data_IF_632058987939
#
_entry.id   IF_632058987939
#
_cell.length_a   1.000
_cell.length_b   1.000
_cell.length_c   1.000
_cell.angle_alpha   90.00
_cell.angle_beta   90.00
_cell.angle_gamma   90.00
#
_symmetry.space_group_name_H-M   'P 1'
#
loop_
_entity.id
_entity.type
_entity.pdbx_description
1 polymer ?
#
# COMPACT_ATOMS: atom_id res chain seq x y z
N UNK A 1 12.12 19.95 5.16
CA UNK A 1 11.30 19.22 5.01
C UNK A 1 11.79 17.95 4.79
N UNK A 2 11.57 16.97 5.57
CA UNK A 2 12.36 15.16 4.83
C UNK A 2 10.79 15.19 4.68
N UNK A 3 11.17 13.30 3.87
CA UNK A 3 9.95 12.90 3.42
C UNK A 3 9.14 12.37 4.74
N UNK A 4 9.56 12.32 5.62
CA UNK A 4 8.69 12.01 6.78
C UNK A 4 7.61 12.74 7.21
N UNK A 5 7.21 13.55 6.62
CA UNK A 5 5.88 14.58 7.36
C UNK A 5 4.53 13.62 6.25
N UNK A 6 5.29 12.96 5.36
CA UNK A 6 3.94 11.93 4.75
C UNK A 6 3.53 11.02 5.86
N UNK A 7 2.31 10.73 5.58
CA UNK A 7 1.53 9.49 6.19
C UNK A 7 1.44 8.26 5.29
N UNK A 8 1.98 7.63 5.68
CA UNK A 8 1.57 5.88 4.58
C UNK A 8 0.81 5.23 5.14
N UNK A 9 -0.21 4.61 4.19
CA UNK A 9 -0.51 3.34 4.23
C UNK A 9 0.00 2.11 3.76
N UNK A 10 0.62 0.99 4.32
CA UNK A 10 0.92 -0.11 3.11
C UNK A 10 0.56 -1.40 3.19
N UNK A 11 -0.60 -1.62 2.36
CA UNK A 11 -1.12 -3.30 2.12
C UNK A 11 -0.47 -4.33 1.64
N UNK A 12 -0.47 -5.01 2.18
CA UNK A 12 0.09 -6.36 1.21
C UNK A 12 1.82 -6.43 1.61
N UNK A 13 2.09 -7.28 2.33
CA UNK A 13 3.16 -7.29 3.14
C UNK A 13 3.82 -8.88 2.79
N UNK A 14 3.85 -9.05 1.44
CA UNK A 14 4.64 -10.63 1.48
C UNK A 14 6.30 -10.49 0.83
N UNK A 15 6.43 -11.34 -0.05
CA UNK A 15 7.89 -11.13 -0.49
C UNK A 15 8.25 -9.97 -0.80
N UNK A 16 7.95 -9.38 -1.34
CA UNK A 16 8.14 -8.26 -2.02
C UNK A 16 7.60 -6.77 -1.53
N UNK A 17 6.51 -6.79 -1.03
CA UNK A 17 5.90 -5.51 -0.36
C UNK A 17 6.62 -5.39 0.87
N UNK A 18 6.79 -6.60 2.08
CA UNK A 18 7.94 -6.65 3.43
C UNK A 18 8.77 -5.81 3.61
N UNK A 19 10.28 -5.84 2.83
CA UNK A 19 11.18 -5.19 2.44
C UNK A 19 10.65 -3.72 2.14
N UNK A 20 9.39 -3.83 0.97
CA UNK A 20 9.96 -2.21 0.53
C UNK A 20 8.99 -1.53 1.71
N UNK A 21 8.48 -2.27 2.43
CA UNK A 21 7.90 -1.48 3.63
C UNK A 21 8.89 -0.98 5.06
N UNK A 22 9.59 -2.14 4.94
CA UNK A 22 10.66 -2.00 6.19
C UNK A 22 11.71 -0.86 5.50
N UNK A 23 12.04 -0.62 4.29
CA UNK A 23 12.75 0.26 3.97
C UNK A 23 12.00 1.91 4.36
N UNK A 24 10.96 1.93 3.76
CA UNK A 24 9.94 3.37 4.45
C UNK A 24 10.14 3.46 5.47
N UNK A 25 10.41 2.60 6.62
CA UNK A 25 10.38 2.70 7.77
C UNK A 25 11.21 3.41 8.49
N UNK A 26 12.48 2.28 7.84
CA UNK A 26 14.13 2.83 7.96
C UNK A 26 14.08 4.68 8.19
N UNK A 27 13.65 4.95 6.40
CA UNK A 27 14.04 6.05 6.18
C UNK A 27 12.63 7.57 7.10
N UNK A 28 11.83 6.87 7.93
CA UNK A 28 11.51 6.93 8.98
C UNK A 28 10.07 8.08 8.54
N UNK A 29 9.20 7.38 7.90
CA UNK A 29 7.77 7.59 7.07
C UNK A 29 7.09 7.24 8.45
N UNK A 30 5.77 7.87 8.82
CA UNK A 30 5.33 7.32 9.58
C UNK A 30 4.13 6.11 8.94
N UNK A 31 3.86 5.02 9.32
CA UNK A 31 3.93 3.61 8.44
C UNK A 31 2.71 3.28 9.33
N UNK A 32 1.37 2.96 8.28
CA UNK A 32 0.31 2.03 8.81
C UNK A 32 -0.11 0.75 8.16
N UNK A 33 0.37 -0.28 8.44
CA UNK A 33 0.41 -1.61 7.87
C UNK A 33 -0.80 -2.93 8.23
N UNK A 34 -0.77 -3.66 6.92
CA UNK A 34 -1.85 -4.67 7.00
C UNK A 34 -1.51 -5.40 5.63
N UNK A 35 -1.81 -6.77 6.32
CA UNK A 35 -1.53 -7.84 5.70
C UNK A 35 -2.74 -8.75 5.92
N UNK A 36 -3.24 -9.20 4.94
CA UNK A 36 -4.28 -10.37 5.65
C UNK A 36 -3.91 -11.56 6.23
N UNK A 37 -2.51 -11.97 6.23
CA UNK A 37 -2.65 -13.04 7.01
C UNK A 37 -1.79 -12.67 8.49
N UNK A 38 -1.82 -11.21 8.81
CA UNK A 38 -1.60 -10.52 10.05
C UNK A 38 0.10 -10.60 11.06
N UNK A 39 0.40 -11.77 9.72
CA UNK A 39 1.78 -12.14 10.08
C UNK A 39 3.37 -11.23 10.17
N UNK A 40 3.19 -10.61 8.86
CA UNK A 40 4.25 -9.89 8.56
C UNK A 40 4.10 -8.44 9.18
N UNK A 41 3.32 -8.44 9.90
CA UNK A 41 3.01 -6.83 10.44
C UNK A 41 3.82 -7.00 11.67
N UNK A 42 4.46 -8.04 12.28
CA UNK A 42 5.21 -8.64 13.44
C UNK A 42 6.32 -8.45 13.16
N UNK A 43 6.50 -8.27 12.11
CA UNK A 43 8.42 -7.97 12.25
C UNK A 43 8.87 -6.99 12.72
N UNK A 44 10.42 -7.41 13.51
CA UNK A 44 10.88 -6.59 14.26
C UNK A 44 11.39 -5.20 13.88
N UNK A 45 11.49 -4.97 12.23
CA UNK A 45 11.79 -4.23 11.86
C UNK A 45 10.90 -3.32 11.37
N UNK A 46 9.44 -3.83 11.69
CA UNK A 46 8.70 -2.66 11.36
C UNK A 46 8.21 -2.17 12.98
N UNK A 47 8.79 -2.17 13.92
CA UNK A 47 8.32 -2.16 15.45
C UNK A 47 8.15 -0.37 15.12
N UNK A 48 7.22 0.29 15.49
CA UNK A 48 7.00 0.96 15.46
C UNK A 48 5.64 1.73 14.66
N UNK A 49 5.91 0.94 13.33
CA UNK A 49 4.52 1.06 12.95
C UNK A 49 3.52 0.60 13.21
N UNK A 50 2.50 1.46 12.67
CA UNK A 50 0.93 0.40 13.28
C UNK A 50 0.60 0.12 12.72
N UNK A 51 0.06 -1.64 13.45
CA UNK A 51 -0.95 -2.68 12.58
C UNK A 51 -2.24 -2.34 12.73
N UNK A 52 -2.44 -2.34 11.10
CA UNK A 52 -4.31 -2.30 11.15
C UNK A 52 -4.94 -3.30 10.91
N UNK A 53 -5.99 -3.31 11.05
CA UNK A 53 -6.89 -4.66 11.08
C UNK A 53 -7.82 -5.06 9.86
N UNK A 54 -7.68 -3.81 8.97
CA UNK A 54 -7.96 -4.25 7.76
C UNK A 54 -7.63 -2.51 6.99
N UNK A 55 -7.75 -3.02 5.38
CA UNK A 55 -7.54 -2.10 4.27
C UNK A 55 -7.91 -0.82 4.85
N UNK A 56 -8.97 -0.97 4.99
CA UNK A 56 -9.63 0.80 5.43
C UNK A 56 -8.95 1.32 6.65
N UNK A 57 -8.56 0.44 8.03
CA UNK A 57 -8.05 1.24 8.87
C UNK A 57 -6.43 1.28 8.28
N UNK A 58 -5.88 0.88 7.44
CA UNK A 58 -4.64 1.10 7.09
C UNK A 58 -4.38 2.07 6.37
N UNK A 59 -5.76 2.61 5.51
CA UNK A 59 -5.96 3.84 4.85
C UNK A 59 -6.90 5.25 5.18
N UNK A 60 -6.62 5.14 6.38
CA UNK A 60 -7.43 6.21 7.22
C UNK A 60 -6.15 7.06 7.65
N UNK A 61 -6.46 8.32 7.32
CA UNK A 61 -5.84 9.68 7.07
C UNK A 61 -4.42 9.78 6.43
N UNK A 62 -4.12 8.51 5.63
CA UNK A 62 -2.92 8.59 4.99
C UNK A 62 -2.74 9.89 3.70
N UNK A 63 -1.45 10.07 3.06
CA UNK A 63 -1.50 10.63 2.03
C UNK A 63 -1.21 9.87 1.01
N UNK A 64 -0.61 8.67 1.05
CA UNK A 64 -0.55 7.88 0.09
C UNK A 64 -0.87 6.68 0.70
N UNK A 65 -1.51 5.42 0.23
CA UNK A 65 -1.47 4.24 0.27
C UNK A 65 -0.91 3.52 -0.97
N UNK A 66 -0.08 2.71 -0.42
CA UNK A 66 0.89 1.29 -1.44
C UNK A 66 0.33 -0.04 -1.09
N UNK A 67 -0.18 -0.03 -2.13
CA UNK A 67 -0.36 -1.48 -2.74
C UNK A 67 0.50 -2.17 -2.82
N UNK A 68 0.74 -3.81 -2.57
CA UNK A 68 1.72 -5.24 -3.04
C UNK A 68 0.90 -5.96 -2.62
N UNK A 69 -0.03 -6.52 -3.89
CA UNK A 69 -0.84 -7.54 -3.38
C UNK A 69 -0.04 -8.66 -4.92
N UNK A 70 -1.05 -9.83 -4.63
CA UNK A 70 -0.47 -10.94 -5.49
C UNK A 70 -1.48 -10.79 -6.70
N UNK A 71 -2.74 -10.26 -7.45
CA UNK A 71 -3.53 -10.28 -8.41
C UNK A 71 -4.29 -9.33 -8.31
N UNK A 72 -5.31 -9.00 -9.60
CA UNK A 72 -6.52 -8.31 -9.82
C UNK A 72 -7.48 -8.22 -9.01
N UNK A 73 -7.53 -9.52 -8.51
CA UNK A 73 -8.40 -10.19 -7.65
C UNK A 73 -8.43 -9.40 -6.12
N UNK A 74 -7.10 -9.32 -5.63
CA UNK A 74 -6.43 -9.32 -4.54
C UNK A 74 -6.52 -7.61 -4.41
N UNK A 75 -6.20 -6.73 -5.37
CA UNK A 75 -6.40 -5.49 -5.38
C UNK A 75 -7.83 -4.55 -5.57
N UNK A 76 -9.13 -5.51 -5.88
CA UNK A 76 -10.16 -5.35 -6.63
C UNK A 76 -10.53 -5.21 -4.43
N UNK A 77 -10.16 -6.55 -3.69
CA UNK A 77 -10.61 -7.05 -2.73
C UNK A 77 -9.81 -5.82 -1.47
N UNK A 78 -8.89 -5.22 -1.91
CA UNK A 78 -8.01 -4.27 -0.74
C UNK A 78 -8.66 -2.90 -0.97
N UNK A 79 -9.29 -2.38 -2.16
CA UNK A 79 -9.39 -1.72 -2.46
C UNK A 79 -11.17 -0.93 -2.32
N UNK A 80 -11.94 -2.23 -2.91
CA UNK A 80 -13.20 -2.10 -3.22
C UNK A 80 -14.23 -2.89 -2.54
N UNK A 81 -13.65 -4.05 -1.53
CA UNK A 81 -14.46 -5.25 -0.76
C UNK A 81 -14.33 -4.41 0.56
N UNK A 82 -15.36 -5.39 1.50
CA UNK A 82 -15.97 -5.29 2.92
C UNK A 82 -14.07 -4.65 3.73
N UNK A 83 -14.58 -3.68 3.85
CA UNK A 83 -13.53 -3.41 4.89
C UNK A 83 -12.22 -2.34 3.85
N UNK A 84 -12.88 -2.28 2.80
CA UNK A 84 -11.77 -1.62 1.53
C UNK A 84 -11.63 -0.12 1.99
N UNK A 85 -10.14 -0.10 1.09
CA UNK A 85 -9.81 1.04 1.12
C UNK A 85 -10.56 1.99 1.00
N UNK A 86 -11.06 2.20 -0.14
CA UNK A 86 -11.69 3.16 -1.01
C UNK A 86 -12.89 3.78 0.15
N UNK A 87 -13.22 3.25 0.96
CA UNK A 87 -13.75 3.62 2.33
C UNK A 87 -13.54 4.70 3.29
N UNK A 88 -12.28 4.83 3.20
CA UNK A 88 -11.19 5.59 4.19
C UNK A 88 -10.31 6.44 3.59
N UNK A 89 -9.95 6.34 2.49
CA UNK A 89 -9.48 7.34 1.61
C UNK A 89 -9.82 8.53 1.61
N UNK A 90 -9.30 9.59 1.61
CA UNK A 90 -9.48 11.32 1.69
C UNK A 90 -9.37 11.73 0.34
N UNK A 91 -9.83 12.71 0.30
CA UNK A 91 -10.16 13.68 -0.75
C UNK A 91 -8.57 13.71 -0.87
N UNK A 92 -7.74 13.92 -2.01
CA UNK A 92 -6.85 14.13 -2.81
C UNK A 92 -5.26 13.07 -2.39
N UNK A 93 -5.40 12.32 -1.70
CA UNK A 93 -5.01 11.11 -1.40
C UNK A 93 -4.10 10.34 -3.00
N UNK A 94 -3.56 9.91 -3.07
CA UNK A 94 -3.04 8.98 -3.44
C UNK A 94 -2.70 7.11 -3.34
N UNK A 95 -3.12 6.54 -4.29
CA UNK A 95 -2.53 5.14 -4.72
C UNK A 95 -1.62 4.90 -5.12
N UNK A 96 -0.96 4.17 -4.66
CA UNK A 96 0.12 3.84 -5.95
C UNK A 96 0.70 2.52 -5.68
N UNK A 97 -0.64 1.68 -6.61
CA UNK A 97 -0.16 0.26 -6.82
C UNK A 97 0.75 -0.55 -7.25
N UNK A 98 1.49 -0.88 -6.30
CA UNK A 98 3.21 -1.66 -7.61
C UNK A 98 2.82 -2.96 -7.46
N UNK A 99 1.36 -3.38 -7.09
CA UNK A 99 0.90 -4.85 -7.87
C UNK A 99 1.14 -4.65 -9.42
N UNK A 100 1.18 -6.62 -10.11
CA UNK A 100 1.53 -6.47 -11.06
C UNK A 100 -0.03 -6.99 -11.77
N UNK A 101 -0.88 -5.98 -12.06
CA UNK A 101 -1.76 -6.39 -12.52
C UNK A 101 -2.53 -5.96 -14.15
N UNK A 102 -3.40 -6.56 -14.43
CA UNK A 102 -3.81 -6.04 -16.02
C UNK A 102 -4.12 -4.82 -16.33
N UNK A 103 -3.79 -3.88 -17.37
CA UNK A 103 -4.77 -2.14 -17.82
C UNK A 103 -5.71 -2.43 -17.60
N UNK A 104 -6.50 -3.42 -18.05
CA UNK A 104 -7.91 -2.68 -17.83
C UNK A 104 -8.07 -2.72 -16.22
N UNK A 105 -7.78 -3.42 -15.26
CA UNK A 105 -7.97 -3.32 -14.02
C UNK A 105 -7.49 -2.03 -13.64
N UNK A 106 -6.06 -1.74 -13.82
CA UNK A 106 -5.55 -0.56 -13.50
C UNK A 106 -6.54 0.77 -13.95
N UNK A 107 -7.17 0.55 -15.20
CA UNK A 107 -8.04 1.71 -15.70
C UNK A 107 -8.94 2.03 -14.20
N UNK A 108 -10.00 0.44 -14.34
CA UNK A 108 -11.00 0.79 -13.28
C UNK A 108 -10.68 1.14 -12.02
N UNK A 109 -9.76 0.68 -11.28
CA UNK A 109 -9.56 1.55 -10.25
C UNK A 109 -9.53 2.74 -10.40
N UNK A 110 -8.63 3.22 -11.52
CA UNK A 110 -8.44 4.83 -11.12
C UNK A 110 -9.43 5.73 -11.58
N UNK A 111 -10.68 5.04 -12.52
CA UNK A 111 -11.68 5.59 -12.85
C UNK A 111 -13.11 5.86 -11.39
N UNK A 112 -12.67 4.88 -10.61
CA UNK A 112 -13.96 4.57 -9.49
C UNK A 112 -13.05 5.38 -8.55
N UNK A 113 -12.01 5.50 -8.26
CA UNK A 113 -11.25 5.86 -6.81
C UNK A 113 -10.98 7.80 -7.53
N UNK A 114 -11.06 8.46 -8.84
CA UNK A 114 -11.43 9.61 -9.16
C UNK A 114 -12.81 10.18 -8.48
N UNK A 115 -13.56 9.13 -8.43
CA UNK A 115 -15.28 9.68 -8.02
C UNK A 115 -15.16 10.39 -6.90
N UNK A 116 -14.21 10.34 -6.04
CA UNK A 116 -13.83 10.41 -4.61
C UNK A 116 -12.74 11.24 -4.54
N UNK A 117 -12.17 11.80 -5.97
CA UNK A 117 -10.70 12.30 -6.25
C UNK A 117 -9.36 11.66 -5.38
N UNK A 118 -9.68 10.88 -5.04
CA UNK A 118 -8.70 10.01 -4.57
C UNK A 118 -7.86 9.41 -6.12
N UNK A 119 -6.62 10.07 -6.27
CA UNK A 119 -5.33 9.63 -7.56
C UNK A 119 -5.11 7.77 -7.52
N UNK A 120 -4.73 7.44 -8.54
CA UNK A 120 -4.36 6.09 -8.58
C UNK A 120 -2.74 6.03 -9.52
N UNK A 121 -2.05 5.34 -9.32
CA UNK A 121 -1.28 5.29 -9.60
C UNK A 121 -0.32 3.45 -10.17
N UNK A 122 -0.68 3.08 -11.17
CA UNK A 122 -0.04 2.10 -11.30
C UNK A 122 1.40 1.70 -11.47
N UNK A 123 1.86 1.47 -10.40
CA UNK A 123 3.54 1.33 -10.53
C UNK A 123 4.34 -0.21 -10.59
N UNK A 124 3.81 -0.89 -11.14
CA UNK A 124 4.80 -2.18 -11.17
C UNK A 124 6.52 -2.19 -10.87
N UNK A 125 6.65 -2.73 -10.47
CA UNK A 125 8.07 -3.10 -9.92
C UNK A 125 8.77 -4.17 -10.63
N UNK A 126 10.09 -3.51 -10.76
CA UNK A 126 11.18 -4.74 -11.16
C UNK A 126 12.70 -4.94 -10.13
N UNK A 127 13.18 -6.06 -10.25
CA UNK A 127 14.36 -6.14 -9.82
C UNK A 127 14.00 -7.01 -8.34
N UNK A 128 12.77 -8.00 -8.52
CA UNK A 128 12.63 -9.04 -7.04
C UNK A 128 12.95 -8.83 -5.62
N UNK A 129 13.06 -9.86 -5.45
CA UNK A 129 13.26 -9.59 -3.63
C UNK A 129 14.52 -8.82 -3.34
N UNK A 130 15.33 -9.44 -3.65
CA UNK A 130 16.69 -8.68 -3.85
C UNK A 130 16.48 -6.97 -3.90
N UNK A 131 16.02 -6.77 -5.22
CA UNK A 131 15.96 -4.90 -5.42
C UNK A 131 15.12 -4.23 -4.61
N UNK A 132 13.80 -5.39 -3.77
CA UNK A 132 12.99 -4.75 -2.54
C UNK A 132 14.30 -5.25 -1.34
N UNK A 133 14.57 -5.56 -1.11
CA UNK A 133 15.61 -5.20 0.38
C UNK A 133 16.44 -4.23 0.24
N UNK A 134 17.33 -3.99 -0.93
CA UNK A 134 18.04 -3.12 -1.53
C UNK A 134 17.34 -1.79 -1.49
N UNK A 135 16.12 -1.66 -1.83
CA UNK A 135 15.49 -0.40 -1.91
C UNK A 135 15.90 0.21 -3.74
N UNK A 136 16.14 -0.99 -4.61
CA UNK A 136 16.54 -0.90 -5.93
C UNK A 136 15.55 -0.50 -6.94
N UNK A 137 14.18 -1.44 -6.55
CA UNK A 137 13.12 -1.31 -7.30
C UNK A 137 12.52 -0.27 -8.36
#
# INVERSE_FOLDING_TARGET
MTGCDLNLGFVGLGALGLPMAINLHRAGFQLRVHTRSRRAETDPELAGAVRCASPAAASAGVDVLLLCVSDDAAVDEVLFGTDGAASTLRNGSVVLDCSTIAPATAQRCAERLAQQNVHYLDAPVTGGTEGAKRGSL
#
